data_IF_318594363682
#
_entry.id   IF_318594363682
#
_cell.length_a   1.000
_cell.length_b   1.000
_cell.length_c   1.000
_cell.angle_alpha   90.00
_cell.angle_beta   90.00
_cell.angle_gamma   90.00
#
_symmetry.space_group_name_H-M   'P 1'
#
loop_
_entity.id
_entity.type
_entity.pdbx_description
1 polymer ?
#
# COMPACT_ATOMS: atom_id res chain seq x y z
N UNK A 1 -0.89 16.76 -2.77
CA UNK A 1 0.81 16.47 -3.07
C UNK A 1 1.11 15.29 -3.89
N UNK A 2 1.90 15.39 -5.50
CA UNK A 2 1.95 14.33 -6.17
C UNK A 2 3.60 13.56 -5.57
N UNK A 3 3.53 12.45 -5.38
CA UNK A 3 4.84 11.74 -4.32
C UNK A 3 6.10 11.39 -5.90
N UNK A 4 6.65 12.33 -5.77
CA UNK A 4 7.93 12.38 -7.32
C UNK A 4 8.60 11.26 -6.37
N UNK A 5 8.56 10.27 -7.02
CA UNK A 5 9.50 8.77 -6.51
C UNK A 5 10.19 8.53 -7.98
N UNK A 6 11.40 8.61 -7.79
CA UNK A 6 12.64 7.82 -9.28
C UNK A 6 11.92 6.69 -9.29
N UNK A 7 11.68 6.69 -10.68
CA UNK A 7 11.75 5.40 -11.53
C UNK A 7 11.78 3.77 -11.34
N UNK A 8 13.45 4.08 -10.91
CA UNK A 8 13.92 3.22 -10.16
C UNK A 8 13.56 2.38 -8.76
N UNK A 9 13.31 3.71 -8.03
CA UNK A 9 12.80 3.53 -6.62
C UNK A 9 11.33 2.79 -6.56
N UNK A 10 10.30 3.48 -7.35
CA UNK A 10 9.08 2.72 -7.56
C UNK A 10 9.28 0.92 -7.82
N UNK A 11 9.89 0.69 -8.45
CA UNK A 11 10.29 -1.05 -8.88
C UNK A 11 10.78 -1.54 -7.96
N UNK A 12 11.96 -0.77 -6.79
CA UNK A 12 12.35 -1.52 -5.45
C UNK A 12 11.39 -1.58 -4.70
N UNK A 13 10.54 -0.57 -4.74
CA UNK A 13 8.83 -0.59 -3.74
C UNK A 13 8.11 -1.82 -4.16
N UNK A 14 7.68 -1.35 -5.37
CA UNK A 14 7.40 -3.03 -6.05
C UNK A 14 8.14 -4.31 -5.36
N UNK A 15 9.07 -4.26 -5.04
CA UNK A 15 10.10 -5.58 -4.93
C UNK A 15 10.17 -5.46 -3.73
N UNK A 16 10.18 -4.75 -3.00
CA UNK A 16 9.71 -5.04 -1.83
C UNK A 16 8.67 -5.85 -1.41
N UNK A 17 7.34 -5.05 -1.86
CA UNK A 17 6.33 -5.07 -1.35
C UNK A 17 5.70 -6.83 -1.92
N UNK A 18 6.29 -7.19 -3.13
CA UNK A 18 6.35 -8.51 -3.21
C UNK A 18 6.45 -9.51 -2.26
N UNK A 19 8.16 -9.00 -2.27
CA UNK A 19 8.95 -10.10 -0.97
C UNK A 19 8.18 -10.43 0.36
N UNK A 20 7.71 -9.45 0.63
CA UNK A 20 6.85 -9.22 1.84
C UNK A 20 5.45 -9.65 2.07
N UNK A 21 4.96 -9.98 1.05
CA UNK A 21 3.97 -10.50 0.31
C UNK A 21 2.57 -9.96 0.47
N UNK A 22 2.70 -8.61 0.79
CA UNK A 22 1.71 -7.52 0.30
C UNK A 22 0.74 -7.62 -0.87
N UNK A 23 1.58 -8.30 -1.98
CA UNK A 23 0.83 -9.31 -3.60
C UNK A 23 1.57 -10.05 -3.76
N UNK A 24 0.69 -11.03 -4.81
CA UNK A 24 0.83 -11.80 -4.79
C UNK A 24 2.64 -12.35 -6.56
N UNK A 25 2.68 -13.14 -6.92
CA UNK A 25 2.95 -13.06 -8.29
C UNK A 25 2.19 -12.48 -9.41
N UNK A 26 1.04 -13.07 -9.79
CA UNK A 26 0.06 -11.62 -10.04
C UNK A 26 -0.55 -10.83 -10.67
N UNK A 27 0.54 -10.23 -8.86
CA UNK A 27 -0.05 -8.73 -8.41
C UNK A 27 -1.83 -8.43 -7.69
N UNK A 28 -2.24 -10.05 -7.12
CA UNK A 28 -3.06 -9.65 -6.16
C UNK A 28 -2.75 -8.99 -4.98
N UNK A 29 -3.65 -8.12 -4.54
CA UNK A 29 -3.20 -7.58 -3.12
C UNK A 29 -3.53 -8.33 -1.84
N UNK A 30 -3.03 -8.93 -0.99
CA UNK A 30 -3.28 -10.00 0.08
C UNK A 30 -3.87 -9.27 0.94
N UNK A 31 -4.88 -9.63 0.92
CA UNK A 31 -6.24 -8.85 1.97
C UNK A 31 -5.71 -9.39 3.32
N UNK A 32 -5.54 -10.56 3.42
CA UNK A 32 -5.15 -11.20 4.92
C UNK A 32 -4.12 -10.49 5.50
N UNK A 33 -2.70 -10.16 4.80
CA UNK A 33 -1.36 -9.46 5.12
C UNK A 33 -1.65 -7.71 5.11
N UNK A 34 -2.91 -7.29 4.64
CA UNK A 34 -3.14 -6.05 4.59
C UNK A 34 -4.27 -5.71 5.98
N UNK A 35 -5.24 -6.78 6.32
CA UNK A 35 -5.66 -6.81 7.56
C UNK A 35 -5.06 -7.11 9.13
N UNK A 36 -4.02 -8.13 8.95
CA UNK A 36 -3.02 -8.72 10.27
C UNK A 36 -2.58 -7.12 10.08
N UNK A 37 -1.49 -6.44 9.38
CA UNK A 37 -0.66 -5.75 9.77
C UNK A 37 -1.82 -4.48 10.15
N UNK A 38 -2.90 -3.98 9.48
CA UNK A 38 -3.45 -3.07 10.09
C UNK A 38 -4.39 -3.35 11.60
N UNK A 39 -4.47 -4.70 11.66
CA UNK A 39 -4.80 -5.01 13.51
C UNK A 39 -3.53 -4.42 14.08
N UNK A 40 -2.36 -4.82 14.12
CA UNK A 40 -1.37 -4.06 14.85
C UNK A 40 -0.90 -2.63 14.91
N UNK A 41 -1.96 -2.00 13.52
CA UNK A 41 -1.97 -0.40 13.97
C UNK A 41 -2.73 0.19 15.01
N UNK A 42 -2.82 0.46 15.89
CA UNK A 42 -3.42 1.67 16.62
C UNK A 42 -4.59 2.31 15.78
N UNK A 43 -5.27 2.34 14.91
CA UNK A 43 -5.74 2.93 13.95
C UNK A 43 -7.39 3.22 14.43
N UNK A 44 -7.84 4.08 14.47
CA UNK A 44 -9.50 4.36 14.17
C UNK A 44 -10.20 3.57 13.07
N UNK A 45 -11.18 3.31 13.23
CA UNK A 45 -12.06 2.48 12.72
C UNK A 45 -12.37 2.83 10.59
N UNK A 46 -12.62 4.50 11.27
CA UNK A 46 -12.42 5.04 9.83
C UNK A 46 -11.61 5.12 8.83
N UNK A 47 -10.30 5.33 9.54
CA UNK A 47 -9.06 4.94 8.87
C UNK A 47 -8.67 3.50 8.17
N UNK A 48 -9.29 2.50 9.13
CA UNK A 48 -9.09 0.84 8.87
C UNK A 48 -10.12 1.02 7.51
N UNK A 49 -11.12 1.39 7.45
CA UNK A 49 -12.16 1.02 6.73
C UNK A 49 -12.12 1.99 5.23
N UNK A 50 -10.93 3.03 5.50
CA UNK A 50 -10.38 3.94 4.00
C UNK A 50 -9.44 3.02 3.64
N UNK A 51 -8.17 2.09 3.98
CA UNK A 51 -7.37 1.91 3.75
C UNK A 51 -7.68 0.93 2.68
N UNK A 52 -8.83 -0.25 3.70
CA UNK A 52 -9.24 -1.21 3.09
C UNK A 52 -9.93 -1.14 1.09
N UNK A 53 -10.95 -0.07 1.25
CA UNK A 53 -11.45 0.72 0.25
C UNK A 53 -10.18 0.91 -0.44
N UNK A 54 -9.23 1.39 0.01
CA UNK A 54 -7.96 2.27 -1.39
C UNK A 54 -7.40 0.73 -1.74
N UNK A 55 -7.22 -0.25 -1.08
CA UNK A 55 -6.81 -1.20 -1.49
C UNK A 55 -7.42 -1.88 -2.65
N UNK A 56 -8.81 -2.36 -1.99
CA UNK A 56 -9.64 -2.99 -2.93
C UNK A 56 -10.23 -2.45 -4.43
N UNK A 57 -9.61 -0.88 -4.50
CA UNK A 57 -9.83 -0.32 -5.84
C UNK A 57 -8.58 -0.61 -6.57
N UNK A 58 -7.43 -0.74 -5.68
CA UNK A 58 -5.74 -0.83 -6.53
C UNK A 58 -5.72 -2.47 -6.88
N UNK A 59 -6.45 -3.35 -6.80
CA UNK A 59 -6.78 -4.84 -7.29
C UNK A 59 -5.64 -5.20 -7.67
N UNK A 60 -4.77 -5.14 -8.64
CA UNK A 60 -3.21 -5.17 -9.85
C UNK A 60 -2.31 -4.59 -9.20
N UNK A 61 -1.26 -4.64 -8.68
CA UNK A 61 -0.04 -4.43 -9.25
C UNK A 61 1.05 -4.70 -10.10
N UNK A 62 1.03 -4.58 -11.21
CA UNK A 62 1.69 -5.21 -12.10
C UNK A 62 2.33 -4.17 -12.99
N UNK A 63 3.02 -3.09 -12.95
CA UNK A 63 3.95 -2.22 -13.21
C UNK A 63 4.46 -1.68 -11.75
N UNK A 64 5.78 -1.15 -11.93
CA UNK A 64 6.26 -0.50 -10.85
C UNK A 64 5.24 0.99 -10.57
N UNK A 65 5.13 1.71 -11.52
CA UNK A 65 3.89 2.73 -11.21
C UNK A 65 2.19 2.21 -10.32
N UNK A 66 1.62 1.43 -10.26
CA UNK A 66 1.24 0.59 -9.40
C UNK A 66 1.14 0.42 -8.06
N UNK A 67 2.91 0.15 -8.02
CA UNK A 67 3.38 -0.24 -6.27
C UNK A 67 2.90 1.25 -5.52
N UNK A 68 3.22 1.98 -6.19
CA UNK A 68 2.95 3.87 -5.82
C UNK A 68 2.10 4.05 -5.26
N UNK A 69 0.76 3.62 -6.40
CA UNK A 69 -0.53 3.97 -5.81
C UNK A 69 -1.29 3.27 -5.18
N UNK A 70 -0.49 2.20 -4.36
CA UNK A 70 -0.45 1.09 -3.42
C UNK A 70 0.00 2.16 -2.04
N UNK A 71 1.21 2.67 -2.43
CA UNK A 71 2.18 3.23 -1.11
C UNK A 71 1.28 4.47 -0.73
N UNK A 72 0.30 5.13 -1.75
CA UNK A 72 -0.23 6.32 -1.68
C UNK A 72 -1.60 6.49 -0.70
N UNK A 73 -2.36 4.49 -0.86
CA UNK A 73 -3.31 4.61 0.34
C UNK A 73 -2.61 4.08 1.76
N UNK A 74 -1.11 4.45 1.95
CA UNK A 74 -0.47 4.20 3.02
C UNK A 74 0.40 5.46 3.18
N UNK A 75 0.77 6.42 2.71
CA UNK A 75 1.20 7.79 2.51
C UNK A 75 0.09 8.70 2.75
N UNK A 76 -0.82 8.96 2.56
CA UNK A 76 -1.99 9.41 2.67
C UNK A 76 -2.54 9.70 4.30
N UNK A 77 -2.30 8.68 4.79
CA UNK A 77 -1.86 8.34 6.12
C UNK A 77 -0.92 8.79 7.24
N UNK A 78 0.31 8.62 6.40
CA UNK A 78 1.63 9.16 7.46
C UNK A 78 1.95 10.47 7.50
N UNK A 79 0.84 11.56 6.54
CA UNK A 79 1.38 12.82 6.87
C UNK A 79 0.43 13.26 8.44
N UNK A 80 -0.44 12.34 8.93
CA UNK A 80 -0.97 12.51 10.48
C UNK A 80 -0.23 11.77 11.48
N UNK A 81 1.10 11.20 11.42
CA UNK A 81 1.83 10.65 12.54
C UNK A 81 3.17 10.93 12.52
N UNK A 82 3.06 12.24 11.98
CA UNK A 82 4.22 13.16 11.74
C UNK A 82 4.06 14.65 12.11
N UNK A 83 3.28 14.76 13.01
CA UNK A 83 3.14 16.26 13.65
C UNK A 83 3.09 15.53 15.01
#
# INVERSE_FOLDING_TARGET
>A
MTLRVFPKAKCFMKCIMEKEGIFDKDGNVVMEYVEKNMESLKLPDDKKNYFKDCVAKSNHVKTCEDSVNLLQCFVKYSDDALV
#
